data_IF_732678089970
#
_entry.id   IF_732678089970
#
_cell.length_a   1.000
_cell.length_b   1.000
_cell.length_c   1.000
_cell.angle_alpha   90.00
_cell.angle_beta   90.00
_cell.angle_gamma   90.00
#
_symmetry.space_group_name_H-M   'P 1'
#
loop_
_entity.id
_entity.type
_entity.pdbx_description
1 polymer ?
#
# COMPACT_ATOMS: atom_id res chain seq x y z
N UNK A 1 17.71 2.23 36.01
CA UNK A 1 16.82 2.38 35.02
C UNK A 1 16.49 1.34 34.36
N UNK A 2 15.78 0.53 35.42
CA UNK A 2 15.09 -0.89 35.28
C UNK A 2 13.60 -1.21 35.99
N UNK A 3 13.47 -0.05 37.01
CA UNK A 3 11.91 -0.17 37.30
C UNK A 3 10.87 0.77 37.05
N UNK A 4 11.33 1.44 36.02
CA UNK A 4 10.24 2.01 35.32
C UNK A 4 9.65 1.28 33.94
N UNK A 5 10.31 0.22 33.26
CA UNK A 5 10.12 -0.66 32.20
C UNK A 5 8.84 -1.78 32.60
N UNK A 6 9.66 -1.96 33.82
CA UNK A 6 8.16 -3.06 34.71
C UNK A 6 7.24 -2.96 35.10
N UNK A 7 7.14 -1.24 35.25
CA UNK A 7 6.10 -0.89 35.90
C UNK A 7 4.93 -0.19 34.83
N UNK A 8 5.45 -0.12 33.16
CA UNK A 8 4.72 0.20 32.54
C UNK A 8 4.38 -1.12 31.48
N UNK A 9 5.19 -2.07 31.89
CA UNK A 9 4.89 -3.41 30.86
C UNK A 9 3.76 -4.21 31.89
N UNK A 10 3.49 -3.91 33.15
CA UNK A 10 2.56 -4.51 33.97
C UNK A 10 1.05 -3.41 33.51
N UNK A 11 1.30 -2.40 33.68
CA UNK A 11 0.80 -1.42 33.51
C UNK A 11 -0.16 -1.54 31.54
N UNK A 12 0.70 -2.02 30.68
CA UNK A 12 -0.32 -1.80 29.87
C UNK A 12 -1.07 -3.58 29.55
N UNK A 13 -0.01 -4.33 30.58
CA UNK A 13 -0.60 -5.99 30.34
C UNK A 13 -2.44 -5.46 30.77
N UNK A 14 -2.86 -5.17 32.19
CA UNK A 14 -3.81 -4.24 32.69
C UNK A 14 -4.76 -3.44 31.32
N UNK A 15 -3.98 -2.69 30.87
CA UNK A 15 -4.75 -2.32 29.94
C UNK A 15 -5.27 -3.30 28.16
N UNK A 16 -4.41 -3.74 28.26
CA UNK A 16 -4.87 -4.78 27.09
C UNK A 16 -6.29 -6.50 27.97
N UNK A 17 -5.88 -6.45 29.38
CA UNK A 17 -7.36 -6.80 29.95
C UNK A 17 -8.30 -6.48 29.56
N UNK A 18 -8.49 -4.61 29.68
CA UNK A 18 -9.40 -4.06 29.67
C UNK A 18 -9.96 -4.20 28.62
N UNK A 19 -8.93 -3.57 27.17
CA UNK A 19 -9.91 -4.09 25.74
C UNK A 19 -10.20 -5.02 25.24
N UNK A 20 -10.04 -6.38 26.25
CA UNK A 20 -10.96 -7.86 26.15
C UNK A 20 -12.11 -7.64 26.72
N UNK A 21 -12.44 -7.23 28.42
CA UNK A 21 -13.13 -7.51 28.84
C UNK A 21 -14.47 -6.41 28.18
N UNK A 22 -13.66 -5.16 28.23
CA UNK A 22 -15.09 -4.16 28.06
C UNK A 22 -15.01 -3.38 26.70
N UNK A 23 -16.20 -3.39 25.79
CA UNK A 23 -16.62 -2.87 24.39
C UNK A 23 -16.21 -1.85 24.52
N UNK A 24 -15.70 -0.75 25.45
CA UNK A 24 -15.48 1.00 25.69
C UNK A 24 -14.78 1.38 24.65
N UNK A 25 -14.45 2.33 24.21
CA UNK A 25 -13.29 3.30 23.37
C UNK A 25 -12.15 3.44 24.37
N UNK A 26 -12.59 3.49 25.59
CA UNK A 26 -11.25 4.57 26.65
C UNK A 26 -10.28 3.46 26.52
N UNK A 27 -10.30 2.10 27.01
CA UNK A 27 -9.26 1.55 27.45
C UNK A 27 -8.40 0.85 25.86
N UNK A 28 -8.72 1.41 24.61
CA UNK A 28 -8.18 1.33 23.54
C UNK A 28 -7.41 2.63 22.78
N UNK A 29 -7.84 3.81 23.17
CA UNK A 29 -7.46 4.81 23.38
C UNK A 29 -6.23 4.92 24.41
N UNK A 30 -6.07 4.34 25.48
CA UNK A 30 -5.36 4.71 26.43
C UNK A 30 -3.99 3.88 26.32
N UNK A 31 -4.35 2.37 25.53
CA UNK A 31 -3.49 1.61 24.78
C UNK A 31 -2.57 1.90 23.98
N UNK A 32 -3.41 2.60 23.11
CA UNK A 32 -2.51 3.33 21.85
C UNK A 32 -1.51 4.67 22.44
N UNK A 33 -2.38 6.01 23.25
CA UNK A 33 -1.47 6.42 24.37
C UNK A 33 0.02 5.84 24.79
N UNK A 34 0.01 4.50 25.38
CA UNK A 34 1.09 4.25 26.16
C UNK A 34 1.62 3.45 24.77
N UNK A 35 1.41 3.24 23.63
CA UNK A 35 2.14 2.56 22.88
C UNK A 35 3.20 3.96 22.25
N UNK A 36 2.46 4.87 22.32
CA UNK A 36 3.29 5.75 21.43
C UNK A 36 3.93 6.22 22.29
N UNK A 37 3.75 6.64 23.46
CA UNK A 37 4.87 7.19 24.78
C UNK A 37 5.94 6.05 25.10
N UNK A 38 5.84 4.98 25.43
CA UNK A 38 6.93 3.82 25.71
C UNK A 38 6.85 3.27 24.64
N UNK A 39 6.34 3.10 23.66
CA UNK A 39 7.16 1.41 22.73
C UNK A 39 7.13 1.93 21.19
N UNK A 40 8.44 1.90 20.86
CA UNK A 40 8.44 2.45 19.60
C UNK A 40 8.12 1.34 17.98
N UNK A 41 6.82 0.70 18.21
CA UNK A 41 7.03 -0.28 17.77
C UNK A 41 5.51 -0.09 16.60
N UNK A 42 5.81 0.38 15.44
CA UNK A 42 5.10 1.27 14.89
C UNK A 42 4.16 -0.18 14.29
N UNK A 43 4.68 -0.69 14.22
CA UNK A 43 3.20 -2.05 13.75
C UNK A 43 2.04 -1.98 15.39
N UNK A 44 2.53 -2.47 16.37
CA UNK A 44 2.00 -2.22 17.18
C UNK A 44 0.58 -1.17 17.33
N UNK A 45 1.66 -0.09 17.27
CA UNK A 45 0.88 1.40 17.02
C UNK A 45 -0.35 1.75 15.81
N UNK A 46 0.04 1.25 14.99
CA UNK A 46 -0.58 1.14 13.82
C UNK A 46 -2.30 -0.02 13.93
N UNK A 47 -1.65 -1.01 15.02
CA UNK A 47 -2.65 -1.62 15.39
C UNK A 47 -4.07 -1.42 16.07
N UNK A 48 -3.12 -0.56 17.13
CA UNK A 48 -4.09 -0.13 18.30
C UNK A 48 -4.72 1.62 17.56
N UNK A 49 -4.49 1.92 16.55
CA UNK A 49 -5.37 3.07 15.56
C UNK A 49 -6.21 2.40 14.99
N UNK A 50 -5.79 1.22 14.31
CA UNK A 50 -7.24 0.19 13.58
C UNK A 50 -8.10 -0.22 14.65
N UNK A 51 -7.75 -0.81 15.27
CA UNK A 51 -8.92 -1.33 16.43
C UNK A 51 -9.28 0.08 17.27
N UNK A 52 -8.91 1.38 17.54
CA UNK A 52 -9.76 2.23 18.12
C UNK A 52 -11.43 3.09 16.70
N UNK A 53 -10.11 2.58 15.49
CA UNK A 53 -11.11 3.09 14.54
C UNK A 53 -12.36 2.26 14.17
N UNK A 54 -12.01 0.86 13.81
CA UNK A 54 -12.84 0.15 14.30
C UNK A 54 -14.07 0.11 15.34
N UNK A 55 -14.19 1.06 16.29
CA UNK A 55 -15.14 1.13 17.74
C UNK A 55 -15.51 2.54 16.99
N UNK A 56 -14.69 3.66 16.43
CA UNK A 56 -15.24 5.08 16.39
C UNK A 56 -14.60 5.23 15.16
N UNK A 57 -15.16 5.10 14.04
CA UNK A 57 -14.89 5.24 12.78
C UNK A 57 -14.46 6.74 12.30
N UNK A 58 -15.42 7.26 13.07
CA UNK A 58 -15.43 9.03 13.21
C UNK A 58 -13.93 9.68 13.67
N UNK A 59 -13.00 9.04 14.13
CA UNK A 59 -12.10 9.81 15.34
C UNK A 59 -11.07 10.49 14.18
N UNK A 60 -11.32 11.34 13.53
CA UNK A 60 -10.61 11.76 12.34
C UNK A 60 -8.59 11.82 12.94
N UNK A 61 -8.71 12.42 14.51
CA UNK A 61 -7.22 12.63 14.99
C UNK A 61 -7.12 10.80 15.08
N UNK A 62 -7.46 9.98 15.17
CA UNK A 62 -6.51 8.68 15.07
C UNK A 62 -6.43 8.17 13.65
N UNK A 63 -7.13 8.75 12.72
CA UNK A 63 -7.32 8.45 11.24
C UNK A 63 -5.95 9.04 11.11
N UNK A 64 -5.86 10.36 11.11
CA UNK A 64 -4.38 10.97 10.73
C UNK A 64 -3.43 10.47 11.02
N UNK A 65 -3.26 9.91 12.33
CA UNK A 65 -2.27 9.59 12.96
C UNK A 65 -1.54 8.26 12.11
N UNK A 66 -2.39 7.43 11.60
CA UNK A 66 -2.25 5.80 11.17
C UNK A 66 -2.00 6.11 10.06
N UNK A 67 -2.55 7.09 9.08
CA UNK A 67 -1.96 7.84 7.80
C UNK A 67 -0.57 8.35 8.33
N UNK A 68 0.14 9.10 9.24
CA UNK A 68 1.68 9.18 9.08
C UNK A 68 2.18 8.04 9.29
N UNK A 69 1.99 7.29 10.32
CA UNK A 69 2.73 6.19 10.51
C UNK A 69 3.10 5.33 8.83
N UNK A 70 1.68 4.92 8.59
CA UNK A 70 1.50 4.48 7.01
C UNK A 70 2.25 5.22 5.97
N UNK A 71 2.67 6.26 6.00
CA UNK A 71 3.17 7.44 5.22
C UNK A 71 5.01 7.51 5.61
N UNK A 72 5.06 6.81 6.79
CA UNK A 72 6.55 6.91 6.92
C UNK A 72 6.85 5.37 6.64
N UNK A 73 6.19 4.08 6.77
CA UNK A 73 6.23 3.38 6.40
C UNK A 73 6.81 2.92 4.93
N UNK A 74 6.03 3.69 3.80
CA UNK A 74 6.25 3.55 2.22
C UNK A 74 7.50 4.24 2.10
N UNK A 75 7.41 5.66 3.23
CA UNK A 75 9.15 5.72 2.72
C UNK A 75 10.37 5.41 3.24
N UNK A 76 10.05 4.36 3.95
CA UNK A 76 11.35 3.40 4.79
C UNK A 76 11.55 2.54 3.59
N UNK A 77 10.32 1.87 3.27
CA UNK A 77 10.28 0.96 1.68
C UNK A 77 11.25 1.64 0.58
N UNK A 78 10.65 2.85 0.01
CA UNK A 78 11.55 3.33 -0.79
C UNK A 78 12.76 3.60 -0.57
N UNK A 79 12.99 3.88 0.51
CA UNK A 79 14.78 4.22 0.75
C UNK A 79 14.97 2.94 0.36
N UNK A 80 14.72 1.65 0.95
CA UNK A 80 15.31 0.69 1.34
C UNK A 80 15.77 -0.26 -0.22
N UNK A 81 14.46 0.27 -1.19
CA UNK A 81 14.71 -0.13 -2.85
C UNK A 81 15.28 0.46 -3.50
N UNK A 82 15.56 2.06 -2.98
CA UNK A 82 16.41 3.15 -3.45
C UNK A 82 17.89 2.48 -3.09
N UNK A 83 18.19 2.16 -1.95
CA UNK A 83 19.64 1.15 -1.57
C UNK A 83 19.94 0.15 -1.93
N UNK A 84 19.60 -0.92 -2.00
CA UNK A 84 19.21 -2.26 -2.67
C UNK A 84 18.97 -2.68 -3.58
N UNK A 85 18.86 -3.98 -3.50
CA UNK A 85 17.83 -5.21 -4.48
C UNK A 85 17.26 -6.13 -3.40
N UNK A 86 16.12 -5.65 -2.98
CA UNK A 86 15.59 -6.38 -2.34
C UNK A 86 14.75 -7.60 -2.40
N UNK A 87 14.86 -8.38 -1.67
CA UNK A 87 13.96 -9.68 -2.06
C UNK A 87 12.58 -9.71 -2.33
N UNK A 88 11.90 -10.87 -2.22
CA UNK A 88 10.49 -10.85 -3.40
C UNK A 88 9.61 -10.24 -2.21
N UNK A 89 9.67 -10.48 -1.05
CA UNK A 89 8.90 -10.06 0.07
C UNK A 89 8.93 -8.77 0.65
N UNK A 90 10.12 -7.98 0.15
CA UNK A 90 9.94 -6.33 0.43
C UNK A 90 9.12 -5.72 -0.53
N UNK A 91 8.86 -6.26 -1.85
CA UNK A 91 8.40 -5.88 -3.05
C UNK A 91 7.11 -6.12 -2.91
N UNK A 92 6.33 -7.18 -2.74
CA UNK A 92 5.64 -7.47 -2.11
C UNK A 92 4.47 -6.42 -1.28
N UNK A 93 5.64 -6.53 0.14
CA UNK A 93 4.59 -5.48 0.90
C UNK A 93 4.57 -3.76 0.76
N UNK A 94 5.99 -3.52 -0.40
CA UNK A 94 5.57 -2.39 -0.75
C UNK A 94 4.22 -2.11 -2.08
N UNK A 95 4.02 -3.50 -3.07
CA UNK A 95 2.70 -3.25 -3.79
C UNK A 95 1.94 -3.34 -2.87
N UNK A 96 1.68 -3.60 -1.74
CA UNK A 96 0.31 -3.93 -0.75
C UNK A 96 0.19 -2.68 0.32
N UNK A 97 1.18 -1.90 0.16
CA UNK A 97 0.92 -0.34 0.67
C UNK A 97 0.64 0.90 -0.55
N UNK A 98 1.35 0.15 -1.55
CA UNK A 98 0.96 1.09 -2.36
C UNK A 98 -0.38 1.61 -3.10
N UNK A 99 -1.27 -0.24 -3.05
CA UNK A 99 -2.88 -0.26 -3.35
C UNK A 99 -3.36 0.86 -2.12
N UNK A 100 -3.10 0.36 -0.85
CA UNK A 100 -3.95 1.35 0.21
C UNK A 100 -3.58 2.63 0.45
N UNK A 101 -2.74 2.93 -0.22
CA UNK A 101 -2.73 4.32 -0.46
C UNK A 101 -3.41 4.98 -1.39
N UNK A 102 -3.39 4.41 -2.32
CA UNK A 102 -4.55 4.54 -3.68
C UNK A 102 -5.78 4.45 -3.70
N UNK A 103 -6.27 3.05 -3.02
CA UNK A 103 -7.61 2.85 -2.99
C UNK A 103 -8.49 3.52 -2.11
N UNK A 104 -7.90 4.20 -0.82
CA UNK A 104 -8.07 5.04 -0.11
C UNK A 104 -8.55 6.41 -0.57
N UNK A 105 -7.98 6.88 -2.08
CA UNK A 105 -8.60 8.21 -2.45
C UNK A 105 -9.71 8.01 -2.97
N UNK A 106 -10.73 7.26 -3.13
CA UNK A 106 -12.09 6.85 -3.58
C UNK A 106 -13.52 7.63 -3.15
N UNK A 107 -12.99 7.69 -2.23
CA UNK A 107 -14.12 9.00 -1.26
C UNK A 107 -14.85 9.99 -1.89
N UNK A 108 -13.94 10.69 -2.97
CA UNK A 108 -14.55 11.30 -4.12
C UNK A 108 -15.06 10.70 -5.25
N UNK A 109 -16.07 10.13 -5.04
CA UNK A 109 -17.18 9.82 -6.02
C UNK A 109 -17.92 10.76 -6.50
N UNK A 110 -17.60 11.76 -7.30
CA UNK A 110 -18.77 12.72 -7.84
C UNK A 110 -19.65 11.73 -8.98
N UNK A 111 -20.68 11.11 -8.50
CA UNK A 111 -21.86 11.13 -9.34
C UNK A 111 -22.57 12.24 -10.21
N UNK A 112 -21.91 12.34 -11.58
CA UNK A 112 -22.55 13.28 -12.39
C UNK A 112 -23.93 13.14 -12.76
N UNK A 113 -25.06 13.21 -12.41
CA UNK A 113 -26.17 13.44 -13.11
C UNK A 113 -26.24 14.12 -14.06
N UNK A 114 -26.25 13.57 -15.49
CA UNK A 114 -26.47 14.32 -16.87
C UNK A 114 -28.11 14.79 -16.99
N UNK A 115 -28.70 15.58 -16.30
CA UNK A 115 -30.12 16.17 -16.41
C UNK A 115 -30.18 16.57 -18.38
N UNK A 116 -30.72 15.39 -18.50
CA UNK A 116 -31.05 15.68 -19.98
C UNK A 116 -32.42 15.83 -20.18
N UNK A 117 -32.69 16.90 -20.20
CA UNK A 117 -34.20 17.35 -20.78
C UNK A 117 -34.57 16.38 -22.11
N UNK A 118 -35.55 15.39 -21.55
CA UNK A 118 -36.04 14.81 -22.62
C UNK A 118 -35.98 13.13 -22.55
N UNK A 119 -37.07 12.67 -21.99
CA UNK A 119 -37.83 11.33 -22.75
C UNK A 119 -37.33 10.39 -21.75
N UNK A 120 -38.29 9.54 -21.15
CA UNK A 120 -38.28 7.97 -20.35
C UNK A 120 -36.91 7.47 -20.43
N UNK A 121 -36.04 6.98 -20.69
CA UNK A 121 -34.89 6.02 -21.12
C UNK A 121 -33.72 5.72 -20.35
N UNK A 122 -33.60 5.14 -19.12
CA UNK A 122 -32.35 4.84 -18.49
C UNK A 122 -31.63 6.22 -17.84
N UNK A 123 -31.98 6.54 -16.85
CA UNK A 123 -30.48 7.36 -16.41
C UNK A 123 -29.07 6.75 -16.06
N UNK A 124 -28.72 6.86 -17.50
CA UNK A 124 -27.06 6.55 -17.09
C UNK A 124 -26.24 6.80 -15.99
N UNK A 125 -26.05 6.74 -14.79
CA UNK A 125 -24.89 7.36 -14.24
C UNK A 125 -23.81 6.70 -13.88
N UNK A 126 -22.96 7.32 -15.05
CA UNK A 126 -21.37 7.42 -15.03
C UNK A 126 -20.83 7.84 -13.85
N UNK A 127 -20.05 7.02 -13.59
CA UNK A 127 -19.04 7.12 -12.29
C UNK A 127 -17.70 7.60 -12.93
N UNK A 128 -17.19 8.80 -12.42
CA UNK A 128 -15.74 8.99 -12.75
C UNK A 128 -14.85 8.41 -11.27
N UNK A 129 -13.67 7.83 -11.87
CA UNK A 129 -13.38 7.58 -10.23
C UNK A 129 -12.09 8.91 -10.65
N UNK A 130 -12.33 10.05 -9.05
CA UNK A 130 -11.40 11.14 -9.25
C UNK A 130 -10.27 10.38 -8.21
N UNK A 131 -9.51 9.56 -8.80
CA UNK A 131 -7.96 8.93 -8.13
C UNK A 131 -7.51 10.09 -7.50
N UNK A 132 -7.25 10.86 -7.28
CA UNK A 132 -6.18 11.88 -6.83
C UNK A 132 -5.01 11.30 -6.27
N UNK A 133 -4.01 11.75 -6.81
CA UNK A 133 -2.61 10.75 -6.52
C UNK A 133 -2.50 11.28 -5.27
N UNK A 134 -2.00 10.53 -3.72
CA UNK A 134 -1.83 11.15 -2.34
C UNK A 134 -0.53 11.94 -2.30
N UNK A 135 -1.08 13.00 -1.33
CA UNK A 135 -0.08 14.61 -1.98
C UNK A 135 1.52 14.05 -1.75
N UNK A 136 1.86 12.95 -0.55
CA UNK A 136 3.18 12.73 -0.57
C UNK A 136 3.81 12.13 -2.05
N UNK A 137 3.66 11.64 -2.94
CA UNK A 137 3.47 11.39 -4.62
C UNK A 137 3.67 12.60 -4.69
N UNK A 138 2.60 13.54 -4.95
CA UNK A 138 2.77 15.01 -5.89
C UNK A 138 3.40 16.43 -5.48
N UNK A 139 3.22 16.40 -3.68
CA UNK A 139 4.00 17.86 -3.41
C UNK A 139 5.31 17.67 -3.60
N UNK A 140 5.92 16.36 -3.17
CA UNK A 140 7.71 16.26 -3.19
C UNK A 140 8.08 15.83 -4.56
N UNK A 141 9.32 16.78 -4.87
CA UNK A 141 10.17 16.26 -6.25
C UNK A 141 10.89 15.05 -5.87
N UNK A 142 11.08 14.63 -4.74
CA UNK A 142 11.93 13.29 -4.62
C UNK A 142 10.83 12.06 -5.22
N UNK A 143 9.87 12.03 -5.16
CA UNK A 143 9.47 10.85 -5.28
C UNK A 143 9.06 10.71 -6.91
N UNK A 144 8.62 11.65 -7.76
CA UNK A 144 9.65 12.20 -9.24
C UNK A 144 11.25 11.30 -9.35
N UNK A 145 11.95 11.93 -8.79
CA UNK A 145 13.22 11.67 -8.75
C UNK A 145 13.49 10.11 -8.70
N UNK A 146 13.11 9.29 -7.72
CA UNK A 146 13.36 8.39 -7.39
C UNK A 146 12.36 7.41 -8.19
N UNK A 147 11.23 7.75 -8.84
CA UNK A 147 10.68 6.86 -10.03
C UNK A 147 11.59 6.52 -11.59
N UNK A 148 12.09 8.02 -11.68
CA UNK A 148 13.26 8.14 -12.84
C UNK A 148 13.90 7.31 -12.89
N UNK A 149 14.94 7.45 -11.16
CA UNK A 149 15.79 6.31 -10.99
C UNK A 149 15.67 4.85 -10.52
N UNK A 150 14.82 4.19 -10.70
CA UNK A 150 14.24 3.00 -10.54
C UNK A 150 13.72 2.46 -11.86
N UNK A 151 13.67 3.53 -12.84
CA UNK A 151 13.77 2.82 -14.44
C UNK A 151 14.47 1.60 -15.05
N UNK A 152 15.96 2.36 -14.50
CA UNK A 152 17.61 2.20 -14.82
C UNK A 152 18.00 0.81 -13.65
N UNK A 153 17.48 1.43 -12.65
CA UNK A 153 17.84 -0.02 -11.65
C UNK A 153 17.22 -0.80 -11.46
N UNK A 154 15.89 -0.96 -11.35
CA UNK A 154 14.77 -1.95 -11.05
C UNK A 154 14.28 -2.57 -12.61
N UNK A 155 13.99 -1.38 -12.77
CA UNK A 155 13.05 -1.56 -13.91
C UNK A 155 13.11 -1.79 -15.58
N UNK A 156 14.67 -2.04 -15.83
CA UNK A 156 14.84 -1.95 -17.23
C UNK A 156 15.05 -3.16 -17.72
N UNK A 157 14.71 -2.95 -19.21
CA UNK A 157 14.77 -4.29 -20.12
C UNK A 157 16.23 -5.42 -19.74
N UNK A 158 17.80 -4.71 -19.21
CA UNK A 158 18.43 -5.85 -18.90
C UNK A 158 18.46 -6.34 -17.61
N UNK A 159 17.76 -5.58 -16.45
CA UNK A 159 17.25 -6.13 -15.29
C UNK A 159 16.28 -7.19 -15.22
N UNK A 160 15.49 -6.63 -16.24
CA UNK A 160 14.09 -8.15 -16.38
C UNK A 160 14.65 -8.98 -16.97
N UNK A 161 15.40 -9.09 -18.41
CA UNK A 161 16.19 -9.96 -18.57
C UNK A 161 17.38 -10.85 -17.77
N UNK A 162 17.52 -10.09 -17.32
CA UNK A 162 18.36 -10.83 -16.09
C UNK A 162 17.90 -11.62 -14.86
N UNK A 163 16.79 -10.75 -14.40
CA UNK A 163 16.03 -11.25 -13.90
C UNK A 163 15.32 -12.63 -14.04
N UNK A 164 15.01 -13.19 -15.44
CA UNK A 164 14.42 -13.94 -16.09
C UNK A 164 15.72 -15.35 -16.44
N UNK A 165 16.74 -14.87 -16.18
CA UNK A 165 18.21 -15.75 -16.11
C UNK A 165 18.40 -16.57 -15.16
N UNK A 166 18.47 -15.59 -13.77
CA UNK A 166 19.26 -15.83 -12.38
C UNK A 166 18.54 -16.22 -11.72
N UNK A 167 17.24 -16.46 -11.55
CA UNK A 167 16.64 -17.21 -10.35
C UNK A 167 17.10 -17.87 -9.49
N UNK A 168 16.96 -18.20 -8.11
CA UNK A 168 18.05 -19.20 -7.22
C UNK A 168 16.56 -19.95 -6.80
N UNK A 169 15.74 -20.06 -7.86
CA UNK A 169 14.78 -20.99 -7.86
C UNK A 169 13.14 -20.94 -8.66
N UNK A 170 12.84 -21.51 -9.65
CA UNK A 170 11.90 -20.78 -10.35
C UNK A 170 10.50 -20.17 -9.71
N UNK A 171 9.86 -20.72 -8.53
CA UNK A 171 8.94 -19.88 -7.89
C UNK A 171 9.60 -18.33 -7.53
N UNK A 172 10.61 -18.23 -6.72
CA UNK A 172 11.05 -17.13 -6.00
C UNK A 172 11.42 -15.87 -7.23
N UNK A 173 12.02 -16.55 -8.28
CA UNK A 173 11.93 -15.49 -9.62
C UNK A 173 11.01 -15.38 -9.72
N UNK A 174 9.82 -16.12 -9.80
CA UNK A 174 8.28 -15.99 -10.85
C UNK A 174 7.53 -14.67 -9.34
N UNK A 175 7.95 -14.84 -7.93
CA UNK A 175 7.47 -14.09 -6.82
C UNK A 175 8.31 -12.54 -7.37
N UNK A 176 9.52 -12.46 -7.21
CA UNK A 176 10.22 -11.13 -7.27
C UNK A 176 9.46 -10.36 -8.47
N UNK A 177 9.59 -11.15 -10.04
CA UNK A 177 9.09 -10.34 -11.21
C UNK A 177 7.64 -10.17 -10.89
N UNK A 178 6.39 -10.96 -10.45
CA UNK A 178 5.36 -10.40 -9.94
C UNK A 178 5.11 -9.72 -9.36
N UNK A 179 6.02 -8.90 -7.91
CA UNK A 179 5.81 -8.20 -6.98
C UNK A 179 6.33 -6.90 -7.40
N UNK A 180 7.49 -6.99 -8.24
CA UNK A 180 8.17 -5.94 -9.18
C UNK A 180 6.94 -5.12 -10.10
N UNK A 181 6.54 -6.30 -10.94
CA UNK A 181 5.49 -5.69 -11.51
C UNK A 181 4.16 -5.25 -11.49
N UNK A 182 3.57 -5.68 -9.76
CA UNK A 182 2.57 -4.88 -8.90
C UNK A 182 2.93 -3.70 -8.38
N UNK A 183 4.53 -3.11 -8.13
CA UNK A 183 4.56 -1.83 -8.53
C UNK A 183 4.72 -1.12 -8.79
N UNK A 184 5.39 -1.97 -9.97
CA UNK A 184 5.68 -0.71 -11.44
C UNK A 184 4.06 -0.83 -12.25
N UNK A 185 3.17 -1.56 -12.10
CA UNK A 185 1.71 -0.77 -12.72
C UNK A 185 1.47 0.21 -11.68
N UNK A 186 1.76 0.03 -10.39
CA UNK A 186 0.84 1.06 -9.86
C UNK A 186 1.87 2.64 -9.79
N UNK A 187 3.08 2.58 -10.36
CA UNK A 187 4.15 3.87 -10.52
C UNK A 187 4.09 4.31 -11.75
N UNK A 188 3.80 3.27 -12.57
CA UNK A 188 4.45 4.01 -14.37
C UNK A 188 2.90 3.53 -15.02
N UNK A 189 2.09 2.71 -14.85
CA UNK A 189 0.86 2.26 -15.12
C UNK A 189 1.08 1.10 -16.04
N UNK A 190 0.12 0.45 -15.76
CA UNK A 190 -0.01 -0.94 -16.33
C UNK A 190 0.44 -1.20 -18.04
N UNK A 191 0.33 -0.20 -18.83
CA UNK A 191 1.18 -0.57 -20.07
C UNK A 191 2.82 0.14 -20.29
N UNK A 192 2.96 0.31 -19.35
CA UNK A 192 4.93 0.21 -18.98
C UNK A 192 5.50 -1.51 -19.09
N UNK A 193 6.43 -1.46 -20.33
CA UNK A 193 7.08 -2.26 -20.90
C UNK A 193 7.58 -3.59 -19.39
N UNK A 194 8.00 -3.04 -18.71
CA UNK A 194 8.53 -4.28 -17.61
C UNK A 194 6.98 -4.81 -17.00
N UNK A 195 5.67 -4.16 -16.67
CA UNK A 195 4.35 -4.35 -16.71
C UNK A 195 3.93 -5.93 -17.61
N UNK A 196 3.91 -5.07 -18.89
CA UNK A 196 3.29 -6.19 -20.07
C UNK A 196 3.94 -7.50 -20.43
N UNK A 197 5.69 -7.05 -20.33
CA UNK A 197 6.27 -8.48 -20.54
C UNK A 197 6.08 -9.54 -19.03
N UNK A 198 5.66 -8.83 -17.96
CA UNK A 198 5.56 -9.96 -16.90
C UNK A 198 4.27 -10.00 -17.27
N UNK A 199 3.31 -9.90 -17.00
CA UNK A 199 1.78 -9.84 -17.19
C UNK A 199 1.96 -10.68 -18.63
N UNK A 200 2.45 -10.40 -19.77
CA UNK A 200 2.13 -11.32 -20.80
C UNK A 200 2.12 -12.56 -20.83
N UNK A 201 4.34 -12.95 -20.38
CA UNK A 201 4.73 -13.58 -20.69
C UNK A 201 4.21 -15.05 -19.46
N UNK A 202 3.20 -14.17 -18.54
CA UNK A 202 2.27 -15.29 -17.33
C UNK A 202 1.05 -15.43 -18.04
N UNK A 203 0.20 -15.36 -18.30
CA UNK A 203 -0.96 -15.11 -18.31
C UNK A 203 -0.83 -16.42 -19.10
N UNK A 204 0.04 -17.33 -20.32
CA UNK A 204 -0.31 -18.17 -20.84
C UNK A 204 0.31 -19.76 -20.33
N UNK A 205 1.48 -19.13 -19.64
CA UNK A 205 1.75 -20.81 -18.99
C UNK A 205 2.04 -21.38 -17.53
N UNK A 206 1.72 -20.38 -16.78
CA UNK A 206 1.82 -20.97 -15.68
C UNK A 206 0.22 -20.42 -14.77
N UNK A 207 -0.94 -21.42 -14.73
CA UNK A 207 -2.06 -21.64 -14.06
C UNK A 207 -2.10 -21.95 -13.18
N UNK A 208 -0.65 -22.45 -12.49
CA UNK A 208 -1.09 -23.53 -11.55
C UNK A 208 0.00 -22.48 -10.06
N UNK A 209 -0.36 -21.27 -10.18
CA UNK A 209 -0.27 -20.27 -9.25
C UNK A 209 -1.49 -19.48 -9.04
N UNK A 210 -2.86 -19.42 -8.74
CA UNK A 210 -3.88 -18.93 -8.51
C UNK A 210 -3.82 -17.68 -7.90
N UNK A 211 -2.53 -17.59 -6.57
CA UNK A 211 -2.49 -16.57 -5.53
C UNK A 211 -1.46 -15.42 -6.42
N UNK A 212 -0.61 -15.75 -7.19
CA UNK A 212 0.09 -14.61 -7.86
C UNK A 212 -0.25 -14.30 -8.98
N UNK A 213 -1.35 -14.60 -9.56
CA UNK A 213 -2.53 -14.23 -11.12
C UNK A 213 -3.59 -13.29 -9.90
N UNK A 214 -3.93 -13.76 -9.09
CA UNK A 214 -4.86 -12.97 -8.44
C UNK A 214 -4.37 -11.47 -7.68
N UNK A 215 -2.97 -12.03 -7.08
CA UNK A 215 -2.06 -11.06 -6.66
C UNK A 215 -2.27 -9.49 -8.10
N UNK A 216 -1.47 -10.12 -9.20
CA UNK A 216 -1.30 -9.26 -10.34
C UNK A 216 -2.58 -8.75 -10.72
N UNK A 217 -3.92 -9.18 -10.85
CA UNK A 217 -5.03 -9.16 -11.41
C UNK A 217 -5.35 -7.72 -10.40
N UNK A 218 -5.25 -7.70 -8.93
CA UNK A 218 -5.52 -6.84 -8.51
C UNK A 218 -4.84 -5.08 -8.38
N UNK A 219 -3.58 -5.42 -8.68
CA UNK A 219 -2.96 -4.22 -9.04
C UNK A 219 -3.66 -3.57 -10.16
N UNK A 220 -3.40 -4.57 -11.90
CA UNK A 220 -3.59 -4.09 -12.95
C UNK A 220 -4.61 -3.62 -12.79
N UNK A 221 -5.67 -3.47 -12.33
CA UNK A 221 -7.04 -3.17 -12.29
C UNK A 221 -7.56 -1.52 -11.60
N UNK A 222 -6.57 -1.34 -10.77
CA UNK A 222 -6.41 -0.27 -10.09
C UNK A 222 -5.19 0.69 -10.26
N UNK A 223 -4.88 1.04 -11.47
CA UNK A 223 -3.49 1.21 -11.71
C UNK A 223 -3.53 2.77 -11.15
N UNK A 224 -2.51 3.87 -11.00
CA UNK A 224 -2.16 5.37 -10.73
C UNK A 224 -1.09 5.21 -11.41
N UNK A 225 -0.96 6.89 -11.90
CA UNK A 225 0.27 6.85 -12.70
C UNK A 225 1.14 8.34 -11.29
N UNK A 226 1.74 7.48 -10.65
CA UNK A 226 3.02 8.29 -9.75
C UNK A 226 3.72 9.48 -10.74
N UNK A 227 3.99 8.52 -11.81
CA UNK A 227 4.94 8.83 -12.52
C UNK A 227 4.74 9.46 -14.42
N UNK A 228 4.60 10.45 -15.19
CA UNK A 228 4.37 10.48 -16.27
C UNK A 228 5.99 10.30 -16.91
N UNK A 229 5.58 8.90 -17.96
CA UNK A 229 6.92 8.69 -18.95
C UNK A 229 7.00 9.91 -20.27
N UNK A 230 6.16 10.60 -20.51
CA UNK A 230 6.38 11.96 -21.14
C UNK A 230 7.56 12.90 -20.48
#
# INVERSE_FOLDING_TARGET
MKIGGLVVDEAMKVVEEMCNKVHEIKPFRIKAAMMETFHQNNDLLAKCYEDILKIDPSCVTTLKKLIVIRESLIEMIALHVEASFPEPIIWKEFAEILILFFENADEDRMSVCLDGSGEEGSQQTYSVRYNSTPRMFTETSSWTLRAKWWLNRHFSPEILEAEMRNGTGYLEMMRLMSYKAACACRIYGPEFGYVTKVYGSRLVKYSNSLELFNFLQRHRHNWNRIYNLE
#
